data_IF_410131941318
#
_entry.id   IF_410131941318
#
_cell.length_a   1.000
_cell.length_b   1.000
_cell.length_c   1.000
_cell.angle_alpha   90.00
_cell.angle_beta   90.00
_cell.angle_gamma   90.00
#
_symmetry.space_group_name_H-M   'P 1'
#
loop_
_entity.id
_entity.type
_entity.pdbx_description
1 polymer ?
#
# COMPACT_ATOMS: atom_id res chain seq x y z
N UNK A 1 -5.37 -1.42 -15.53
CA UNK A 1 -4.49 -0.39 -15.08
C UNK A 1 -3.12 -0.50 -15.15
N UNK A 2 -2.04 -0.17 -15.62
CA UNK A 2 -0.24 -0.44 -15.52
C UNK A 2 0.29 0.28 -14.79
N UNK A 3 1.07 -0.71 -14.25
CA UNK A 3 2.04 -0.12 -12.62
C UNK A 3 3.10 -0.86 -12.37
N UNK A 4 4.46 -0.47 -11.97
CA UNK A 4 5.54 -0.94 -12.20
C UNK A 4 5.47 -1.26 -10.61
N UNK A 5 6.02 -2.64 -10.27
CA UNK A 5 6.46 -3.02 -8.91
C UNK A 5 7.73 -3.15 -8.97
N UNK A 6 8.70 -2.60 -7.45
CA UNK A 6 9.59 -2.33 -7.58
C UNK A 6 9.38 -3.30 -6.04
N UNK A 7 10.18 -4.53 -5.84
CA UNK A 7 10.39 -5.33 -4.33
C UNK A 7 11.77 -5.18 -3.69
N UNK A 8 11.95 -4.44 -3.08
CA UNK A 8 13.22 -3.84 -1.98
C UNK A 8 12.60 -4.71 -0.55
N UNK A 9 14.11 -5.50 -0.23
CA UNK A 9 14.47 -5.82 1.08
C UNK A 9 13.23 -5.20 2.27
N UNK A 10 12.20 -5.99 2.51
CA UNK A 10 11.59 -5.17 3.33
C UNK A 10 10.78 -4.24 3.20
N UNK A 11 10.08 -3.65 1.24
CA UNK A 11 9.12 -3.13 1.15
C UNK A 11 8.42 -3.52 -0.50
N UNK A 12 7.34 -2.99 -1.01
CA UNK A 12 6.97 -3.43 -2.17
C UNK A 12 6.61 -1.66 -2.64
N UNK A 13 7.60 -1.24 -3.60
CA UNK A 13 6.56 0.15 -4.18
C UNK A 13 5.96 -0.25 -5.30
N UNK A 14 4.65 0.18 -5.69
CA UNK A 14 3.79 0.27 -6.67
C UNK A 14 3.37 1.81 -7.40
N UNK A 15 4.33 1.61 -8.45
CA UNK A 15 4.43 3.17 -9.27
C UNK A 15 3.15 3.25 -10.01
N UNK A 16 2.03 3.76 -9.54
CA UNK A 16 1.04 4.10 -10.83
C UNK A 16 1.23 5.23 -11.33
N UNK A 17 0.34 5.10 -12.42
CA UNK A 17 0.35 6.70 -13.20
C UNK A 17 -0.17 7.86 -12.65
N UNK A 18 -1.01 7.35 -11.13
CA UNK A 18 -1.24 8.91 -10.54
C UNK A 18 -0.49 9.22 -9.34
N UNK A 19 0.59 8.06 -9.14
CA UNK A 19 1.28 8.27 -7.87
C UNK A 19 2.47 7.00 -7.25
N UNK A 20 2.79 7.25 -5.96
CA UNK A 20 3.97 6.53 -6.01
C UNK A 20 3.05 5.69 -4.44
N UNK A 21 2.67 3.91 -4.15
CA UNK A 21 2.22 3.39 -3.38
C UNK A 21 3.24 2.46 -2.52
N UNK A 22 3.67 2.69 -1.61
CA UNK A 22 4.43 1.79 -1.08
C UNK A 22 3.83 1.15 0.50
N UNK A 23 4.69 0.05 0.15
CA UNK A 23 3.77 -0.72 1.49
C UNK A 23 5.51 -1.56 2.21
N UNK A 24 5.01 -1.34 3.17
CA UNK A 24 6.59 -2.12 4.22
C UNK A 24 6.42 -3.37 4.91
N UNK A 25 7.25 -4.18 5.01
CA UNK A 25 7.59 -5.98 6.02
C UNK A 25 6.51 -4.93 7.38
N UNK A 26 6.97 -4.08 7.99
CA UNK A 26 6.95 -3.32 8.83
C UNK A 26 5.07 -3.37 8.90
N UNK A 27 4.48 -3.16 8.27
CA UNK A 27 3.02 -3.06 8.18
C UNK A 27 3.07 -1.30 7.47
N UNK A 28 3.78 -0.64 7.10
CA UNK A 28 3.22 0.52 6.88
C UNK A 28 2.97 0.75 5.21
N UNK A 29 1.76 1.68 5.07
CA UNK A 29 1.41 2.29 3.57
C UNK A 29 1.59 3.15 3.60
N UNK A 30 1.70 4.05 2.39
CA UNK A 30 2.29 5.28 2.38
C UNK A 30 1.66 5.37 0.57
N UNK A 31 0.83 6.70 0.40
CA UNK A 31 0.24 6.78 -0.97
C UNK A 31 1.09 8.22 -1.72
N UNK A 32 1.75 8.39 -2.42
CA UNK A 32 1.98 9.89 -2.91
C UNK A 32 1.22 10.30 -4.25
N UNK A 33 0.43 11.03 -3.94
CA UNK A 33 -0.09 11.59 -5.60
C UNK A 33 1.02 12.22 -6.45
N UNK A 34 0.90 12.47 -7.56
CA UNK A 34 1.65 13.71 -8.54
C UNK A 34 1.36 14.95 -8.28
N UNK A 35 0.54 15.02 -7.78
CA UNK A 35 0.14 16.34 -7.22
C UNK A 35 1.05 16.57 -5.77
N UNK A 36 1.41 15.73 -5.15
CA UNK A 36 2.62 16.06 -4.18
C UNK A 36 1.49 15.67 -2.59
N UNK A 37 0.04 15.23 -2.69
CA UNK A 37 -0.41 14.97 -1.61
C UNK A 37 -0.12 13.39 -1.03
N UNK A 38 0.71 13.50 0.23
CA UNK A 38 0.38 12.32 0.73
C UNK A 38 -0.38 11.49 1.45
N UNK A 39 -0.24 10.49 1.92
CA UNK A 39 -1.53 10.24 2.54
C UNK A 39 -0.91 8.66 3.47
N UNK A 40 -1.14 8.82 3.97
CA UNK A 40 -0.16 6.91 4.87
C UNK A 40 -1.34 6.39 6.18
N UNK A 41 -0.60 4.88 5.93
CA UNK A 41 -1.36 4.17 6.96
C UNK A 41 -0.34 3.28 7.81
N UNK A 42 -0.36 3.36 9.10
CA UNK A 42 0.59 2.72 10.11
C UNK A 42 0.08 1.27 10.64
N UNK A 43 1.04 0.18 10.53
CA UNK A 43 0.02 -0.61 11.47
C UNK A 43 0.34 -0.16 12.84
N UNK A 44 -1.09 -0.49 13.95
CA UNK A 44 -0.76 -0.29 15.16
C UNK A 44 -0.01 -1.61 16.01
N UNK A 45 0.43 -1.36 17.01
CA UNK A 45 1.33 -2.26 17.76
C UNK A 45 -0.30 -3.23 18.38
N UNK A 46 -1.21 -2.54 18.88
CA UNK A 46 -2.58 -3.51 19.01
C UNK A 46 -3.22 -3.71 18.08
N UNK A 47 -3.13 -3.56 17.11
CA UNK A 47 -4.26 -4.22 15.82
C UNK A 47 -3.46 -5.58 15.62
N UNK A 48 -4.94 -6.33 15.61
CA UNK A 48 -4.25 -7.81 15.17
C UNK A 48 -4.53 -7.64 13.06
N UNK A 49 -4.32 -8.82 12.94
CA UNK A 49 -3.80 -9.42 11.54
C UNK A 49 -5.10 -8.61 10.50
N UNK A 50 -6.56 -8.98 11.14
CA UNK A 50 -7.69 -8.91 10.67
C UNK A 50 -8.02 -7.55 10.22
N UNK A 51 -8.05 -6.64 11.81
CA UNK A 51 -8.11 -5.33 11.43
C UNK A 51 -6.87 -4.52 10.35
N UNK A 52 -5.79 -4.79 10.62
CA UNK A 52 -4.69 -4.40 9.69
C UNK A 52 -5.34 -5.22 8.38
N UNK A 53 -5.85 -6.03 7.73
CA UNK A 53 -6.34 -5.88 6.26
C UNK A 53 -7.21 -5.22 6.00
N UNK A 54 -8.48 -4.87 6.74
CA UNK A 54 -9.40 -4.57 6.72
C UNK A 54 -9.18 -2.66 6.37
N UNK A 55 -8.22 -2.52 7.26
CA UNK A 55 -7.59 -0.87 6.91
C UNK A 55 -6.84 -0.66 5.92
N UNK A 56 -5.21 -1.93 5.54
CA UNK A 56 -5.48 -1.71 4.40
C UNK A 56 -6.05 -1.73 3.08
N UNK A 57 -7.34 -2.68 3.03
CA UNK A 57 -7.99 -2.53 2.01
C UNK A 57 -8.71 -1.55 1.98
N UNK A 58 -9.45 -1.01 3.31
CA UNK A 58 -10.09 0.69 3.26
C UNK A 58 -9.00 1.73 2.33
N UNK A 59 -8.07 2.10 2.96
CA UNK A 59 -6.57 2.55 2.18
C UNK A 59 -6.68 2.30 0.34
N UNK A 60 -6.52 0.74 0.18
CA UNK A 60 -6.40 0.85 -0.99
C UNK A 60 -7.63 1.59 -2.12
N UNK A 61 -8.88 1.05 -1.20
CA UNK A 61 -10.73 1.54 -2.12
C UNK A 61 -9.63 3.22 -2.19
N UNK A 62 -9.74 3.54 -1.21
CA UNK A 62 -9.66 4.93 -1.22
C UNK A 62 -8.94 5.67 -2.25
N UNK A 63 -7.70 5.29 -2.53
CA UNK A 63 -6.76 5.59 -4.26
C UNK A 63 -7.38 4.81 -5.09
N UNK A 64 -8.17 3.90 -5.12
CA UNK A 64 -8.53 3.28 -6.37
C UNK A 64 -6.95 2.50 -6.80
N UNK A 65 -6.51 1.47 -5.89
CA UNK A 65 -5.77 0.76 -6.05
C UNK A 65 -5.77 -0.94 -5.68
N UNK A 66 -5.37 -1.49 -6.65
CA UNK A 66 -6.13 -3.00 -6.62
C UNK A 66 -5.20 -3.60 -5.10
N UNK A 67 -6.18 -3.70 -4.77
CA UNK A 67 -5.48 -4.53 -3.18
C UNK A 67 -4.97 -5.95 -3.40
N UNK A 68 -6.01 -6.62 -4.20
CA UNK A 68 -6.15 -8.27 -4.58
C UNK A 68 -4.65 -8.24 -5.24
N UNK A 69 -4.00 -7.87 -6.00
CA UNK A 69 -2.92 -7.53 -6.99
C UNK A 69 -1.93 -7.81 -5.98
N UNK A 70 -2.18 -6.33 -5.20
CA UNK A 70 -0.66 -6.12 -4.07
C UNK A 70 -0.70 -6.98 -3.11
N UNK A 71 -1.42 -7.78 -2.55
CA UNK A 71 -1.83 -9.05 -1.88
C UNK A 71 -0.84 -10.35 -1.98
N UNK A 72 -1.39 -10.89 -3.99
CA UNK A 72 -0.41 -11.40 -4.21
C UNK A 72 0.98 -11.23 -4.13
N UNK A 73 1.16 -9.88 -4.41
CA UNK A 73 2.89 -9.77 -4.74
C UNK A 73 3.56 -9.85 -3.55
N UNK A 74 2.50 -10.01 -2.45
CA UNK A 74 3.61 -9.75 -1.29
C UNK A 74 3.82 -11.51 -0.80
N UNK A 75 3.24 -12.70 -1.83
CA UNK A 75 3.31 -13.76 -0.83
C UNK A 75 5.17 -14.25 -1.49
#
# INVERSE_FOLDING_TARGET
MEYIVNNQFGCIDIILKNGLFRKTSKGDCIFKSENGLVDKFIRNINMTEDEYKEEFIKFCKKHDIDWKKILELLK
#
